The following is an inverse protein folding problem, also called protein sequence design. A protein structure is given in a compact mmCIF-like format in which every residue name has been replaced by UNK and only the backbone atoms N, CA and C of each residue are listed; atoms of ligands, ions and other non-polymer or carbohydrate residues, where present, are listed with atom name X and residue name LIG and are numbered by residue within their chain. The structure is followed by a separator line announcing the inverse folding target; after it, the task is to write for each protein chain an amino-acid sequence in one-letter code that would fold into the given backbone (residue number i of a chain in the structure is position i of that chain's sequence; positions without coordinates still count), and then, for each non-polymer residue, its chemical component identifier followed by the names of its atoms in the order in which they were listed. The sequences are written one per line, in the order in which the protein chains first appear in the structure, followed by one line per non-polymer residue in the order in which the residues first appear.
data_IF_887450590563
#
_entry.id   IF_887450590563
#
_cell.length_a   1.000
_cell.length_b   1.000
_cell.length_c   1.000
_cell.angle_alpha   90.00
_cell.angle_beta   90.00
_cell.angle_gamma   90.00
#
_symmetry.space_group_name_H-M   'P 1'
#
loop_
_entity.id
_entity.type
_entity.pdbx_description
1 polymer ?
#
# COMPACT_ATOMS: atom_id res chain seq x y z
N UNK A 1 12.96 -6.23 -25.85
CA UNK A 1 11.94 -7.31 -25.22
C UNK A 1 10.95 -7.24 -26.12
N UNK A 2 10.65 -8.46 -25.76
CA UNK A 2 9.67 -9.18 -26.78
C UNK A 2 8.05 -9.05 -26.01
N UNK A 3 7.26 -8.84 -26.64
CA UNK A 3 5.43 -8.68 -26.75
C UNK A 3 4.89 -9.78 -25.29
N UNK A 4 5.83 -10.54 -24.74
CA UNK A 4 5.39 -11.37 -23.67
C UNK A 4 5.88 -10.72 -22.21
N UNK A 5 7.32 -9.70 -22.31
CA UNK A 5 7.59 -9.18 -21.37
C UNK A 5 6.78 -7.92 -20.95
N UNK A 6 6.29 -7.55 -22.28
CA UNK A 6 5.22 -5.94 -21.93
C UNK A 6 4.22 -6.51 -21.14
N UNK A 7 3.55 -7.56 -21.46
CA UNK A 7 2.24 -8.67 -21.15
C UNK A 7 3.05 -8.74 -19.52
N UNK A 8 3.74 -8.82 -19.36
CA UNK A 8 4.20 -9.76 -17.68
C UNK A 8 4.11 -8.17 -17.28
N UNK A 9 4.65 -6.88 -17.50
CA UNK A 9 5.14 -5.69 -17.00
C UNK A 9 3.40 -5.48 -16.79
N UNK A 10 2.66 -5.05 -17.53
CA UNK A 10 1.26 -4.86 -17.88
C UNK A 10 0.03 -5.66 -16.47
N UNK A 11 0.62 -7.02 -16.80
CA UNK A 11 0.02 -7.22 -15.47
C UNK A 11 0.74 -7.52 -14.24
N UNK A 12 1.70 -7.27 -14.22
CA UNK A 12 2.12 -6.80 -12.60
C UNK A 12 1.26 -5.48 -12.21
N UNK A 13 1.99 -4.68 -13.12
CA UNK A 13 1.28 -3.17 -12.88
C UNK A 13 -0.65 -3.20 -12.04
N UNK A 14 -1.27 -3.93 -12.87
CA UNK A 14 -2.80 -3.88 -12.72
C UNK A 14 -2.98 -4.91 -11.64
N UNK A 15 -2.37 -5.47 -11.33
CA UNK A 15 -2.18 -6.30 -9.83
C UNK A 15 -1.48 -5.64 -8.53
N UNK A 16 -0.54 -4.81 -9.12
CA UNK A 16 -0.17 -3.61 -7.68
C UNK A 16 -1.18 -2.74 -7.81
N UNK A 17 -1.75 -1.84 -9.03
CA UNK A 17 -2.62 -1.19 -8.44
C UNK A 17 -4.09 -1.39 -8.01
N UNK A 18 -4.60 -2.63 -8.78
CA UNK A 18 -6.09 -3.12 -7.89
C UNK A 18 -6.05 -3.64 -6.57
N UNK A 19 -4.71 -4.14 -5.96
CA UNK A 19 -4.24 -4.51 -4.55
C UNK A 19 -3.66 -3.43 -3.48
N UNK A 20 -3.02 -2.23 -4.04
CA UNK A 20 -2.46 -1.32 -3.54
C UNK A 20 -4.23 -0.07 -3.49
N UNK A 21 -4.40 0.07 -4.27
CA UNK A 21 -5.72 0.79 -4.02
C UNK A 21 -6.93 0.34 -3.63
N UNK A 22 -7.04 -1.19 -3.35
CA UNK A 22 -8.04 -1.56 -2.39
C UNK A 22 -7.63 -1.37 -0.82
N UNK A 23 -6.21 -1.66 -0.56
CA UNK A 23 -5.74 -1.49 0.45
C UNK A 23 -5.56 -0.31 0.92
N UNK A 24 -5.48 1.43 0.28
CA UNK A 24 -5.15 2.36 0.56
C UNK A 24 -6.40 3.03 0.50
N UNK A 25 -7.97 2.91 0.53
CA UNK A 25 -9.01 2.99 0.85
C UNK A 25 -9.56 2.30 1.88
N UNK A 26 -9.26 1.37 2.55
CA UNK A 26 -9.97 0.98 4.03
C UNK A 26 -10.00 2.37 4.92
N UNK A 27 -9.32 3.08 5.21
CA UNK A 27 -9.33 4.40 5.69
C UNK A 27 -11.23 5.04 5.78
N UNK A 28 -12.01 4.76 4.41
CA UNK A 28 -13.01 5.41 3.92
C UNK A 28 -14.19 4.59 4.80
N UNK A 29 -14.08 3.32 5.20
CA UNK A 29 -14.84 2.23 6.04
C UNK A 29 -15.13 2.02 7.41
N UNK A 30 -13.94 3.14 7.60
CA UNK A 30 -13.95 2.52 9.19
C UNK A 30 -15.40 3.68 10.05
N UNK A 31 -15.61 4.79 9.09
CA UNK A 31 -16.43 5.46 9.67
C UNK A 31 -17.79 4.48 9.56
N UNK A 32 -18.39 4.00 8.73
CA UNK A 32 -19.46 2.75 8.27
C UNK A 32 -19.73 2.16 8.93
N UNK A 33 -18.64 1.25 9.03
CA UNK A 33 -18.00 0.60 9.88
C UNK A 33 -18.39 0.24 11.96
N UNK A 34 -17.83 1.02 11.81
CA UNK A 34 -18.13 1.66 13.57
C UNK A 34 -19.38 1.89 13.85
N UNK A 35 -20.27 3.16 12.95
CA UNK A 35 -21.97 2.86 12.91
C UNK A 35 -22.20 1.82 12.66
N UNK A 36 -22.53 0.67 11.78
CA UNK A 36 -23.16 -0.42 11.67
C UNK A 36 -23.15 -1.43 12.92
N UNK A 37 -21.75 -1.64 13.38
CA UNK A 37 -21.28 -2.48 14.93
C UNK A 37 -21.53 -1.99 16.11
N UNK A 38 -21.84 -0.36 16.18
CA UNK A 38 -21.95 0.35 17.37
C UNK A 38 -20.51 -0.29 17.95
N UNK A 39 -19.47 0.65 17.90
CA UNK A 39 -18.13 0.18 18.33
C UNK A 39 -17.34 1.77 17.96
N UNK A 40 -16.28 1.73 19.06
CA UNK A 40 -15.49 2.42 18.68
C UNK A 40 -14.50 2.56 17.96
N UNK A 41 -14.18 3.99 16.81
CA UNK A 41 -13.54 4.04 16.29
C UNK A 41 -12.23 3.25 16.10
N UNK A 42 -11.72 2.98 17.17
CA UNK A 42 -10.43 2.66 17.66
C UNK A 42 -10.22 0.96 17.61
N UNK A 43 -11.45 -0.09 17.73
CA UNK A 43 -11.19 -0.83 16.92
C UNK A 43 -11.33 -1.43 15.76
N UNK A 44 -11.84 -1.00 15.01
CA UNK A 44 -11.45 -0.57 13.47
C UNK A 44 -9.99 -0.40 13.07
N UNK A 45 -9.29 0.67 13.90
CA UNK A 45 -8.23 0.87 13.42
C UNK A 45 -7.14 -0.01 14.00
N UNK A 46 -7.53 -0.98 15.00
CA UNK A 46 -6.92 -2.04 15.86
C UNK A 46 -6.56 -3.19 14.05
N UNK A 47 -7.81 -3.52 13.66
CA UNK A 47 -7.91 -3.88 12.51
C UNK A 47 -6.41 -3.98 11.41
N UNK A 48 -6.73 -2.71 11.13
CA UNK A 48 -5.76 -1.98 9.78
C UNK A 48 -4.59 -1.86 10.72
N UNK A 49 -4.19 -1.61 12.29
CA UNK A 49 -2.90 -1.94 12.50
C UNK A 49 -2.44 -3.34 12.62
N UNK A 50 -3.39 -4.45 12.93
CA UNK A 50 -2.94 -5.59 12.66
C UNK A 50 -2.72 -6.42 11.04
N UNK A 51 -3.08 -5.34 10.37
CA UNK A 51 -3.32 -5.79 8.71
C UNK A 51 -2.15 -5.31 8.42
N UNK A 52 -1.10 -4.25 8.63
CA UNK A 52 -0.19 -3.28 8.40
C UNK A 52 1.28 -4.49 9.02
N UNK A 53 0.78 -4.57 10.16
CA UNK A 53 1.26 -5.36 11.34
C UNK A 53 2.32 -6.82 10.51
N UNK A 54 1.02 -7.76 10.11
CA UNK A 54 1.12 -8.84 9.27
C UNK A 54 1.61 -8.79 8.01
N UNK A 55 0.84 -7.10 7.23
CA UNK A 55 1.16 -7.24 5.80
C UNK A 55 3.32 -7.25 5.33
N UNK A 56 3.65 -6.48 6.69
CA UNK A 56 4.96 -6.52 7.18
C UNK A 56 5.76 -7.45 7.36
N UNK A 57 5.39 -8.17 7.87
CA UNK A 57 5.72 -9.51 8.50
C UNK A 57 5.72 -10.40 7.78
N UNK A 58 4.74 -10.70 7.06
CA UNK A 58 5.02 -11.92 5.72
C UNK A 58 4.87 -11.75 5.18
N UNK A 59 5.97 -10.39 4.28
CA UNK A 59 6.93 -10.31 2.96
C UNK A 59 7.95 -11.15 3.02
N UNK A 60 8.92 -11.32 3.77
CA UNK A 60 9.71 -11.83 3.33
C UNK A 60 9.55 -13.57 2.88
N UNK A 61 8.27 -14.32 4.01
CA UNK A 61 7.82 -15.51 3.66
C UNK A 61 7.34 -15.64 2.61
N UNK A 62 6.24 -15.00 2.32
CA UNK A 62 5.71 -14.89 0.56
C UNK A 62 5.95 -14.27 -0.32
N UNK A 63 7.09 -14.01 -0.11
CA UNK A 63 8.37 -13.71 -0.94
C UNK A 63 9.75 -14.99 -1.46
N UNK A 64 9.82 -15.89 -0.08
CA UNK A 64 10.28 -16.86 -0.45
C UNK A 64 9.57 -18.19 -0.83
N UNK A 65 8.20 -18.06 -0.66
CA UNK A 65 7.15 -19.20 -1.01
C UNK A 65 6.90 -19.01 -2.56
N UNK A 66 6.94 -17.74 -2.98
CA UNK A 66 6.89 -17.18 -4.37
C UNK A 66 8.14 -17.71 -5.35
N UNK A 67 9.07 -17.63 -4.81
CA UNK A 67 10.29 -18.16 -5.37
C UNK A 67 10.16 -19.83 -5.65
N UNK A 68 10.19 -20.74 -4.37
CA UNK A 68 10.17 -21.72 -4.14
C UNK A 68 8.67 -22.45 -5.13
N UNK A 69 7.53 -21.95 -5.09
CA UNK A 69 6.65 -22.36 -5.92
C UNK A 69 5.77 -21.78 -6.67
N UNK A 70 6.41 -21.18 -7.20
CA UNK A 70 6.42 -19.99 -8.79
C UNK A 70 5.37 -18.64 -8.49
N UNK A 71 5.62 -17.57 -8.50
CA UNK A 71 4.84 -16.52 -8.21
C UNK A 71 3.55 -16.20 -8.92
N UNK A 72 3.50 -16.76 -10.33
CA UNK A 72 1.72 -17.11 -9.80
C UNK A 72 0.35 -17.50 -9.52
N UNK A 73 1.17 -18.35 -8.94
CA UNK A 73 0.36 -19.39 -7.46
C UNK A 73 0.10 -18.66 -6.51
N UNK A 74 1.58 -17.93 -5.98
CA UNK A 74 1.60 -16.97 -4.28
C UNK A 74 0.06 -15.63 -4.64
N UNK A 75 0.68 -15.28 -6.20
CA UNK A 75 -0.18 -14.08 -6.06
C UNK A 75 -2.07 -14.68 -6.37
N UNK A 76 -2.02 -15.96 -6.83
CA UNK A 76 -3.35 -16.34 -6.94
C UNK A 76 -4.08 -16.77 -6.15
N UNK A 77 -3.45 -17.57 -5.33
CA UNK A 77 -3.72 -17.72 -3.40
C UNK A 77 -3.75 -16.61 -2.82
N UNK A 78 -3.22 -15.51 -2.60
CA UNK A 78 -3.15 -14.45 -1.82
C UNK A 78 -4.30 -13.63 -2.47
N UNK A 79 -4.63 -13.40 -3.75
CA UNK A 79 -5.78 -12.81 -4.12
C UNK A 79 -6.89 -13.32 -3.49
N UNK A 80 -7.21 -15.00 -4.38
CA UNK A 80 -8.01 -15.52 -3.38
C UNK A 80 -8.50 -15.53 -1.76
N UNK A 81 -7.28 -15.21 -0.98
CA UNK A 81 -7.21 -15.35 0.45
C UNK A 81 -7.96 -13.53 1.14
N UNK A 82 -7.13 -12.59 0.02
CA UNK A 82 -8.13 -11.36 0.28
C UNK A 82 -9.31 -11.82 -0.49
N UNK A 83 -9.47 -12.07 -1.22
CA UNK A 83 -11.13 -12.19 -1.22
C UNK A 83 -11.58 -12.82 -0.68
N UNK A 84 -11.50 -13.77 0.76
CA UNK A 84 -12.08 -14.74 1.63
C UNK A 84 -12.31 -13.51 2.70
N UNK A 85 -10.77 -12.62 3.10
CA UNK A 85 -10.88 -11.68 4.05
C UNK A 85 -12.35 -10.62 4.03
N UNK A 86 -11.99 -9.87 2.71
CA UNK A 86 -13.55 -9.40 2.39
C UNK A 86 -14.61 -9.60 2.67
N UNK A 87 -14.87 -10.92 2.00
CA UNK A 87 -16.50 -11.67 2.69
C UNK A 87 -16.38 -11.74 3.85
N UNK A 88 -15.12 -12.53 4.49
CA UNK A 88 -15.15 -12.06 6.31
C UNK A 88 -15.76 -10.79 6.58
N UNK A 89 -15.47 -10.03 6.24
CA UNK A 89 -15.87 -8.18 6.60
C UNK A 89 -17.19 -8.19 6.32
N UNK A 90 -17.50 -8.73 5.00
CA UNK A 90 -18.76 -8.23 4.64
C UNK A 90 -20.10 -8.74 5.75
N UNK A 91 -19.92 -9.98 6.09
CA UNK A 91 -20.80 -10.90 6.49
C UNK A 91 -20.09 -11.07 8.23
N UNK A 92 -19.55 -10.48 8.51
CA UNK A 92 -18.61 -10.03 10.06
C UNK A 92 -20.14 -9.76 10.75
N UNK A 93 -20.16 -10.32 12.09
CA UNK A 93 -21.04 -10.29 13.29
C UNK A 93 -20.55 -9.55 14.28
N UNK A 94 -19.40 -10.15 14.07
CA UNK A 94 -18.78 -9.36 15.18
C UNK A 94 -17.15 -8.66 15.27
N UNK A 95 -16.62 -8.20 16.29
CA UNK A 95 -15.15 -7.44 16.17
C UNK A 95 -14.60 -8.34 15.62
N UNK A 96 -14.20 -9.48 16.39
CA UNK A 96 -13.34 -10.28 16.15
C UNK A 96 -12.96 -11.02 14.56
N UNK A 97 -14.36 -10.99 14.10
CA UNK A 97 -14.43 -11.72 12.78
C UNK A 97 -14.24 -10.51 11.80
N UNK A 98 -13.83 -8.92 12.16
CA UNK A 98 -13.65 -7.54 11.85
C UNK A 98 -11.94 -7.75 11.78
N UNK A 99 -11.12 -8.00 12.93
CA UNK A 99 -9.89 -8.20 13.08
C UNK A 99 -9.67 -9.80 12.32
N UNK A 100 -10.28 -10.52 12.50
CA UNK A 100 -9.45 -11.93 11.17
C UNK A 100 -9.65 -11.33 9.98
N UNK A 101 -10.70 -10.76 9.30
CA UNK A 101 -11.08 -10.66 7.75
C UNK A 101 -9.45 -9.48 7.52
N UNK A 102 -10.16 -8.48 8.25
CA UNK A 102 -9.10 -7.30 7.35
C UNK A 102 -7.61 -6.81 8.15
N UNK A 103 -7.64 -7.33 9.35
CA UNK A 103 -6.47 -7.52 9.90
C UNK A 103 -5.67 -9.05 9.71
N UNK A 104 -6.26 -10.14 10.00
CA UNK A 104 -5.07 -11.27 9.25
C UNK A 104 -5.29 -11.71 8.43
N UNK A 105 -6.29 -12.10 7.07
CA UNK A 105 -6.65 -12.73 6.63
C UNK A 105 -5.89 -11.95 5.26
N UNK A 106 -6.34 -10.37 5.34
CA UNK A 106 -6.07 -9.56 4.14
C UNK A 106 -4.27 -9.12 4.21
N UNK A 107 -3.56 -9.19 5.66
CA UNK A 107 -2.59 -8.51 6.36
C UNK A 107 -1.99 -9.55 5.70
N UNK A 108 -1.82 -10.85 5.74
CA UNK A 108 -1.13 -12.15 5.31
C UNK A 108 -1.54 -11.98 3.91
N UNK A 109 -2.35 -11.55 3.15
CA UNK A 109 -2.83 -11.96 2.05
C UNK A 109 -2.02 -11.16 1.03
N UNK A 110 -2.07 -9.26 1.25
CA UNK A 110 -1.67 -8.64 0.87
C UNK A 110 -0.20 -8.72 0.60
N UNK A 111 0.49 -9.21 1.15
CA UNK A 111 1.90 -9.44 0.80
C UNK A 111 2.01 -10.27 -0.44
N UNK A 112 1.37 -10.78 -0.84
CA UNK A 112 1.70 -11.68 -2.19
C UNK A 112 1.42 -11.00 -3.47
N UNK A 113 0.38 -9.76 -3.39
CA UNK A 113 0.02 -8.87 -4.48
C UNK A 113 0.74 -8.01 -4.54
N UNK A 114 1.94 -7.03 -3.43
CA UNK A 114 2.25 -6.38 -3.83
C UNK A 114 3.59 -6.02 -3.81
N UNK A 115 4.34 -4.89 -3.46
CA UNK A 115 5.84 -4.90 -3.93
C UNK A 115 7.08 -5.74 -4.15
N UNK A 116 7.00 -6.50 -3.12
CA UNK A 116 8.36 -7.65 -3.63
C UNK A 116 8.16 -8.89 -4.00
N UNK A 117 6.84 -9.40 -4.62
CA UNK A 117 6.48 -10.31 -5.16
C UNK A 117 6.19 -10.04 -6.84
N UNK A 118 6.00 -8.72 -6.88
CA UNK A 118 5.60 -8.05 -8.57
C UNK A 118 6.85 -7.44 -9.04
N UNK A 119 7.58 -6.98 -7.95
CA UNK A 119 8.98 -6.38 -8.76
C UNK A 119 9.78 -7.39 -9.03
N UNK A 120 9.66 -8.34 -8.00
CA UNK A 120 10.35 -9.64 -8.40
C UNK A 120 10.31 -10.37 -10.08
N UNK A 121 9.11 -10.47 -9.90
CA UNK A 121 8.19 -10.66 -11.39
C UNK A 121 8.86 -9.73 -12.55
N UNK A 122 8.95 -8.58 -12.16
CA UNK A 122 9.75 -7.67 -13.02
C UNK A 122 10.94 -7.86 -13.40
N UNK A 123 11.67 -7.99 -12.55
CA UNK A 123 13.04 -7.85 -12.48
C UNK A 123 13.54 -9.65 -13.22
N UNK A 124 12.34 -10.47 -13.43
CA UNK A 124 13.40 -11.66 -13.92
C UNK A 124 12.57 -11.47 -15.39
N UNK A 125 12.00 -10.79 -15.52
CA UNK A 125 11.02 -10.30 -17.75
C UNK A 125 11.88 -9.10 -17.95
N UNK A 126 12.42 -8.05 -17.82
CA UNK A 126 13.18 -7.35 -17.96
C UNK A 126 14.73 -7.18 -17.94
N UNK A 127 15.22 -6.57 -19.00
CA UNK A 127 17.04 -6.28 -19.15
C UNK A 127 17.37 -5.68 -18.16
N UNK A 128 18.53 -5.65 -17.88
CA UNK A 128 19.06 -5.49 -16.47
C UNK A 128 19.49 -3.49 -16.80
N UNK A 129 19.34 -3.40 -17.83
CA UNK A 129 19.23 -1.61 -18.06
C UNK A 129 18.36 -1.39 -18.09
N UNK A 130 17.30 -1.81 -18.47
CA UNK A 130 15.73 -0.55 -18.20
C UNK A 130 14.86 -2.04 -17.16
N UNK A 131 15.64 -2.08 -16.02
CA UNK A 131 15.21 -2.76 -14.66
C UNK A 131 14.19 -1.69 -14.00
N UNK A 132 15.57 -0.80 -13.77
CA UNK A 132 14.94 0.62 -12.96
C UNK A 132 13.52 1.47 -13.60
N UNK A 133 13.31 1.34 -14.95
CA UNK A 133 12.77 1.87 -15.65
C UNK A 133 11.35 1.46 -15.45
N UNK A 134 11.18 -0.06 -15.47
CA UNK A 134 10.16 -0.43 -15.30
C UNK A 134 9.92 -1.02 -14.22
N UNK A 135 10.38 -0.81 -12.97
CA UNK A 135 10.20 -0.81 -11.35
C UNK A 135 9.55 0.94 -11.18
N UNK A 136 10.08 1.34 -11.44
CA UNK A 136 8.99 3.08 -11.39
C UNK A 136 8.27 3.04 -12.38
N UNK A 137 7.92 2.34 -13.20
CA UNK A 137 6.08 2.13 -13.92
C UNK A 137 5.18 1.54 -12.98
N UNK A 138 5.72 0.23 -12.87
CA UNK A 138 5.03 -0.87 -12.04
C UNK A 138 4.73 -0.26 -10.17
N UNK A 139 5.65 0.49 -9.99
CA UNK A 139 5.33 1.44 -8.86
C UNK A 139 4.57 2.43 -8.46
N UNK A 140 4.62 3.17 -9.82
CA UNK A 140 3.81 4.08 -9.84
C UNK A 140 2.09 3.68 -10.16
N UNK A 141 1.64 2.70 -10.46
CA UNK A 141 0.82 1.88 -10.43
C UNK A 141 0.11 1.55 -9.58
N UNK A 142 0.83 1.52 -8.41
CA UNK A 142 0.29 1.19 -7.23
C UNK A 142 -0.44 2.53 -6.48
N UNK A 143 -0.01 3.71 -6.94
CA UNK A 143 -0.30 4.71 -6.49
C UNK A 143 -1.38 5.25 -7.58
N UNK A 144 -1.53 5.03 -8.77
CA UNK A 144 -2.58 4.96 -9.68
C UNK A 144 -3.52 4.21 -9.29
N UNK A 145 -3.44 2.92 -8.16
CA UNK A 145 -4.68 2.22 -7.85
C UNK A 145 -5.31 3.47 -6.77
N UNK A 146 -5.14 3.87 -5.67
CA UNK A 146 -5.32 5.06 -4.82
C UNK A 146 -5.72 6.11 -5.66
N UNK A 147 -5.34 6.33 -6.76
CA UNK A 147 -6.32 7.44 -7.06
C UNK A 147 -7.31 7.57 -8.03
N UNK A 148 -7.58 5.80 -8.45
CA UNK A 148 -8.56 5.85 -9.05
C UNK A 148 -9.94 4.99 -8.48
N UNK A 149 -9.19 3.93 -7.31
CA UNK A 149 -10.00 3.17 -6.19
C UNK A 149 -10.71 4.00 -5.04
N UNK A 150 -9.69 5.11 -4.98
CA UNK A 150 -10.61 5.96 -3.42
C UNK A 150 -11.85 6.43 -4.08
N UNK A 151 -11.55 7.48 -4.92
CA UNK A 151 -12.95 8.11 -5.12
C UNK A 151 -13.80 6.95 -5.27
N UNK A 152 -13.74 6.24 -6.15
CA UNK A 152 -14.85 4.95 -6.16
C UNK A 152 -15.56 4.56 -5.31
N UNK A 153 -14.32 3.90 -4.23
CA UNK A 153 -15.22 3.59 -3.35
C UNK A 153 -16.24 4.28 -2.36
N UNK A 154 -15.45 5.81 -2.40
CA UNK A 154 -16.23 6.91 -1.60
C UNK A 154 -17.45 6.97 -2.70
N UNK A 155 -17.58 7.00 -3.48
CA UNK A 155 -19.14 7.20 -4.36
C UNK A 155 -19.83 5.96 -4.06
N UNK A 156 -19.43 4.73 -3.89
CA UNK A 156 -20.00 3.05 -3.72
C UNK A 156 -20.17 3.07 -2.75
N UNK A 157 -19.86 3.89 -1.39
CA UNK A 157 -19.66 3.51 0.02
C UNK A 157 -21.28 4.53 0.12
N UNK A 158 -21.11 5.75 -0.14
CA UNK A 158 -22.28 6.67 -0.16
C UNK A 158 -23.61 6.50 -0.82
N UNK A 159 -23.70 5.61 -1.83
CA UNK A 159 -24.52 5.20 -2.78
C UNK A 159 -25.28 3.89 -2.54
N UNK A 160 -24.67 2.43 -2.48
CA UNK A 160 -24.88 1.63 -1.87
C UNK A 160 -24.70 0.95 -0.40
N UNK A 161 -23.88 1.68 0.32
CA UNK A 161 -23.84 1.37 1.37
C UNK A 161 -21.97 0.58 1.47
N UNK A 162 -21.34 0.18 2.53
CA UNK A 162 -20.12 -0.21 2.88
C UNK A 162 -19.83 -1.70 2.65
N UNK A 163 -21.27 -2.37 2.68
CA UNK A 163 -21.60 -4.11 2.59
C UNK A 163 -21.26 -4.68 1.01
N UNK A 164 -21.89 -3.71 0.31
CA UNK A 164 -22.03 -4.03 -1.32
C UNK A 164 -20.90 -3.36 -2.02
N UNK A 165 -20.34 -2.50 -1.60
CA UNK A 165 -18.79 -1.95 -1.74
C UNK A 165 -17.40 -3.07 -2.18
N UNK A 166 -17.82 -3.39 -0.25
CA UNK A 166 -16.92 -4.90 -0.10
C UNK A 166 -17.09 -6.07 -1.11
N UNK A 167 -18.22 -6.34 -1.50
CA UNK A 167 -18.54 -6.91 -2.37
C UNK A 167 -18.05 -6.80 -3.64
N UNK A 168 -18.60 -5.52 -4.33
CA UNK A 168 -17.42 -5.04 -5.61
C UNK A 168 -16.19 -5.45 -5.39
N UNK A 169 -15.44 -5.20 -4.15
CA UNK A 169 -13.88 -4.98 -4.25
C UNK A 169 -13.54 -6.64 -4.65
N UNK A 170 -14.05 -7.38 -3.62
CA UNK A 170 -14.16 -8.79 -4.06
C UNK A 170 -14.35 -9.03 -5.42
N UNK A 171 -15.44 -8.74 -5.82
CA UNK A 171 -14.78 -8.75 -7.47
C UNK A 171 -14.33 -8.65 -8.30
N UNK A 172 -13.50 -7.14 -8.03
CA UNK A 172 -12.38 -6.44 -8.17
C UNK A 172 -11.23 -7.01 -7.75
N UNK A 173 -11.12 -7.91 -6.93
CA UNK A 173 -9.39 -8.08 -6.64
C UNK A 173 -9.78 -9.75 -7.27
N UNK A 174 -10.73 -11.10 -7.35
CA UNK A 174 -10.98 -11.92 -8.16
C UNK A 174 -10.16 -11.82 -9.53
N UNK A 175 -10.17 -10.28 -9.72
CA UNK A 175 -10.29 -10.51 -11.13
C UNK A 175 -8.33 -10.81 -11.32
N UNK A 176 -7.31 -10.90 -10.74
CA UNK A 176 -6.02 -10.89 -10.29
C UNK A 176 -5.80 -12.72 -10.31
N UNK A 177 -6.82 -13.33 -10.44
CA UNK A 177 -6.55 -14.56 -10.18
C UNK A 177 -6.21 -15.21 -11.72
N UNK A 178 -6.91 -14.43 -12.97
CA UNK A 178 -6.25 -14.29 -14.30
C UNK A 178 -5.22 -14.43 -14.84
N UNK A 179 -4.74 -12.96 -14.10
CA UNK A 179 -3.74 -12.25 -14.33
C UNK A 179 -2.19 -12.74 -13.92
N UNK A 180 -2.40 -13.55 -13.00
CA UNK A 180 -1.69 -14.80 -11.70
C UNK A 180 -1.19 -15.65 -12.82
N UNK A 181 -2.05 -16.18 -13.61
CA UNK A 181 -1.49 -16.88 -14.80
C UNK A 181 -0.35 -16.43 -15.75
N UNK A 182 -0.42 -15.17 -16.13
CA UNK A 182 0.57 -14.65 -16.87
C UNK A 182 1.44 -14.54 -16.06
N UNK A 183 1.43 -14.52 -14.99
CA UNK A 183 2.82 -13.92 -13.82
C UNK A 183 3.52 -14.81 -13.72
N UNK A 184 3.33 -16.43 -14.17
CA UNK A 184 3.88 -17.31 -13.54
C UNK A 184 5.21 -17.52 -13.62
N UNK A 185 6.11 -18.22 -13.16
CA UNK A 185 7.76 -18.41 -13.44
C UNK A 185 8.28 -18.57 -11.78
N UNK A 186 9.46 -18.86 -11.54
CA UNK A 186 10.02 -19.49 -10.47
C UNK A 186 11.22 -19.10 -10.25
N UNK A 187 11.78 -18.75 -9.52
CA UNK A 187 13.68 -18.38 -9.59
C UNK A 187 14.67 -18.91 -10.21
N UNK A 188 15.42 -18.72 -10.81
CA UNK A 188 16.53 -19.44 -10.98
C UNK A 188 16.88 -20.15 -9.79
N UNK A 189 17.91 -21.62 -10.13
CA UNK A 189 18.00 -22.76 -9.05
C UNK A 189 17.82 -22.28 -7.43
N UNK A 190 18.20 -23.04 -6.75
CA UNK A 190 18.00 -23.17 -5.21
C UNK A 190 19.85 -23.03 -4.60
N UNK A 191 20.91 -23.34 -5.38
CA UNK A 191 22.21 -23.34 -4.88
C UNK A 191 22.56 -21.93 -4.29
N UNK A 192 22.26 -20.73 -5.27
CA UNK A 192 22.44 -19.20 -4.89
C UNK A 192 21.91 -19.12 -3.51
N UNK A 193 20.92 -19.98 -2.57
CA UNK A 193 19.94 -20.04 -1.79
C UNK A 193 20.77 -19.92 -0.76
N UNK A 194 21.34 -21.20 -0.35
CA UNK A 194 22.24 -21.39 0.83
C UNK A 194 23.16 -20.25 1.20
N UNK A 195 23.97 -20.06 0.37
CA UNK A 195 24.95 -18.43 0.23
C UNK A 195 24.51 -17.52 0.55
N UNK A 196 23.30 -17.61 -0.26
CA UNK A 196 22.41 -16.22 0.41
C UNK A 196 21.46 -16.05 2.05
N UNK A 197 21.37 -17.43 2.55
CA UNK A 197 21.29 -17.44 3.81
C UNK A 197 21.94 -16.98 4.72
N UNK A 198 23.12 -17.43 4.65
CA UNK A 198 24.23 -17.49 5.52
C UNK A 198 24.75 -15.86 5.21
N UNK A 199 24.89 -15.11 3.87
CA UNK A 199 25.01 -13.91 3.86
C UNK A 199 24.18 -13.05 4.18
N UNK A 200 22.91 -13.42 3.97
CA UNK A 200 21.93 -12.65 4.87
C UNK A 200 22.12 -12.36 6.62
N UNK A 201 22.40 -13.42 7.09
CA UNK A 201 22.40 -13.23 8.28
C UNK A 201 23.56 -12.71 9.12
N UNK A 202 24.63 -12.73 8.17
CA UNK A 202 26.17 -12.20 8.32
C UNK A 202 25.78 -10.59 7.84
N UNK A 203 25.03 -9.95 6.64
CA UNK A 203 24.62 -8.82 6.45
C UNK A 203 23.74 -8.31 7.19
N UNK A 204 22.66 -8.44 8.07
CA UNK A 204 22.14 -8.17 9.41
C UNK A 204 22.25 -7.82 10.27
N UNK A 205 23.66 -8.96 10.77
CA UNK A 205 24.75 -8.88 11.91
C UNK A 205 25.47 -7.50 11.44
N UNK A 206 25.92 -7.24 10.40
CA UNK A 206 26.45 -6.20 9.66
C UNK A 206 25.41 -4.52 9.94
N UNK A 207 24.99 -4.66 9.56
CA UNK A 207 23.19 -3.91 9.27
C UNK A 207 23.23 -3.56 10.93
N UNK A 208 22.97 -4.54 12.11
CA UNK A 208 22.78 -3.93 13.24
C UNK A 208 23.69 -3.21 13.87
N UNK A 209 25.01 -3.19 13.66
CA UNK A 209 26.20 -2.43 14.40
C UNK A 209 26.12 -1.61 13.61
N UNK A 210 25.61 -1.10 12.52
CA UNK A 210 25.70 0.14 11.56
C UNK A 210 24.93 1.14 11.86
N UNK A 211 25.34 2.22 12.76
CA UNK A 211 24.31 3.30 12.85
C UNK A 211 23.46 4.42 11.89
N UNK A 212 24.63 4.37 11.18
CA UNK A 212 23.66 5.18 9.68
C UNK A 212 22.82 4.32 9.42
N UNK A 213 22.97 2.61 9.20
CA UNK A 213 21.61 1.97 8.95
C UNK A 213 20.57 2.03 9.66
N UNK A 214 21.04 1.91 11.56
CA UNK A 214 19.32 2.10 12.24
C UNK A 214 18.65 3.28 12.87
N UNK A 215 19.72 4.67 11.88
CA UNK A 215 19.13 5.66 12.15
C UNK A 215 17.83 6.01 10.74
N UNK A 216 18.82 5.13 9.70
CA UNK A 216 17.52 5.07 8.37
C UNK A 216 16.73 4.46 8.40
N UNK A 217 16.83 2.98 9.27
CA UNK A 217 15.57 2.60 9.63
C UNK A 217 14.89 3.02 10.38
N UNK A 218 14.80 3.55 11.68
CA UNK A 218 14.07 4.66 12.72
C UNK A 218 13.30 5.41 11.66
N UNK A 219 14.29 5.87 10.39
CA UNK A 219 13.16 6.92 10.04
C UNK A 219 12.47 6.77 9.04
N UNK A 220 12.64 5.50 8.33
CA UNK A 220 11.60 4.64 7.50
C UNK A 220 10.06 3.97 8.19
N UNK A 221 10.44 4.07 9.69
CA UNK A 221 9.30 3.57 10.44
C UNK A 221 8.14 4.47 10.71
N UNK A 222 9.00 5.82 10.88
CA UNK A 222 8.73 6.97 11.45
C UNK A 222 7.88 7.59 9.77
N UNK A 223 8.60 7.08 8.80
CA UNK A 223 7.58 7.41 7.61
C UNK A 223 6.45 6.52 7.16
N UNK A 224 6.67 5.61 7.63
CA UNK A 224 5.91 4.19 7.32
C UNK A 224 4.58 4.70 8.50
N UNK A 225 4.40 5.49 9.69
CA UNK A 225 3.82 5.64 10.30
C UNK A 225 3.04 6.62 10.41
N UNK A 226 3.35 7.49 9.33
CA UNK A 226 3.01 8.98 8.77
C UNK A 226 1.62 8.24 7.84
N UNK A 227 2.43 7.73 7.31
CA UNK A 227 1.62 7.32 6.02
C UNK A 227 0.24 6.54 6.39
N UNK A 228 0.68 5.39 6.95
CA UNK A 228 -0.48 4.62 7.50
C UNK A 228 -1.28 5.34 8.21
N UNK A 229 -1.07 6.32 9.45
CA UNK A 229 -1.86 7.20 9.74
C UNK A 229 -2.64 8.41 9.43
N UNK A 230 -1.99 9.07 8.47
CA UNK A 230 -3.20 9.56 7.72
C UNK A 230 -3.74 8.54 6.58
N UNK A 231 -3.53 8.02 6.18
CA UNK A 231 -4.34 6.70 5.48
C UNK A 231 -5.37 6.23 5.88
N UNK A 232 -5.35 5.85 7.21
CA UNK A 232 -6.29 5.40 8.14
C UNK A 232 -7.30 6.14 8.68
N UNK A 233 -7.01 7.44 9.49
CA UNK A 233 -7.71 8.43 9.99
C UNK A 233 -8.00 9.72 9.77
N UNK A 234 -7.56 10.32 8.57
CA UNK A 234 -8.08 11.28 7.26
C UNK A 234 -9.42 10.90 7.03
N UNK A 235 -9.94 10.18 6.47
CA UNK A 235 -11.18 9.91 6.13
C UNK A 235 -12.21 10.06 6.95
N UNK A 236 -12.13 9.58 8.05
CA UNK A 236 -12.96 9.43 9.68
C UNK A 236 -12.65 11.19 10.30
N UNK A 237 -11.93 11.55 10.22
CA UNK A 237 -11.68 12.83 10.57
C UNK A 237 -11.87 14.18 10.11
N UNK A 238 -12.35 13.97 8.66
CA UNK A 238 -12.67 14.78 7.35
C UNK A 238 -14.70 14.96 7.83
N UNK A 239 -14.85 13.49 8.05
CA UNK A 239 -16.34 13.14 8.03
C UNK A 239 -16.78 13.68 9.73
N UNK A 240 -15.88 13.17 10.58
CA UNK A 240 -16.95 12.88 11.77
C UNK A 240 -16.60 14.05 12.94
N UNK A 241 -14.90 14.52 12.44
CA UNK A 241 -14.73 15.92 13.17
C UNK A 241 -15.08 17.13 12.87
N UNK A 242 -14.01 17.14 11.50
CA UNK A 242 -14.86 18.38 10.89
C UNK A 242 -16.06 18.67 10.40
N UNK A 243 -16.94 17.66 10.29
CA UNK A 243 -18.05 17.55 9.72
C UNK A 243 -17.96 18.26 8.13
N UNK A 244 -17.17 17.68 7.14
CA UNK A 244 -17.20 18.48 6.03
C UNK A 244 -17.74 17.15 5.01
N UNK A 245 -17.85 18.09 4.09
CA UNK A 245 -18.69 17.62 2.94
C UNK A 245 -18.64 15.55 2.34
N UNK A 246 -19.10 14.93 2.60
CA UNK A 246 -19.20 13.32 1.94
C UNK A 246 -17.95 13.05 0.82
N UNK A 247 -17.91 13.71 -0.18
CA UNK A 247 -17.27 13.48 -1.15
C UNK A 247 -15.42 13.64 -0.59
N UNK A 248 -15.21 14.29 0.50
CA UNK A 248 -13.71 14.63 0.28
C UNK A 248 -12.76 13.74 0.76
N UNK A 249 -12.92 12.75 1.32
CA UNK A 249 -12.52 11.76 2.13
C UNK A 249 -11.96 10.75 0.48
N UNK A 250 -12.16 10.74 -0.27
CA UNK A 250 -11.97 10.13 -1.44
C UNK A 250 -11.33 10.64 -2.12
N UNK A 251 -11.91 12.03 -2.45
CA UNK A 251 -10.67 13.02 -3.31
C UNK A 251 -9.72 13.45 -2.51
N UNK A 252 -9.32 13.38 -0.91
CA UNK A 252 -8.43 13.48 -0.32
C UNK A 252 -7.46 12.33 -0.57
N UNK A 253 -7.80 11.32 -0.56
CA UNK A 253 -6.83 10.08 -0.64
C UNK A 253 -5.84 10.07 -2.23
N UNK A 254 -7.22 10.94 -2.89
CA UNK A 254 -6.69 10.72 -4.73
C UNK A 254 -5.46 12.20 -4.96
N UNK A 255 -6.38 13.44 -4.17
CA UNK A 255 -5.12 14.02 -4.07
C UNK A 255 -3.65 13.80 -3.75
N UNK A 256 -3.61 13.29 -2.40
CA UNK A 256 -2.29 12.33 -2.14
C UNK A 256 -2.03 11.93 -2.82
N UNK A 257 -2.14 10.68 -3.18
CA UNK A 257 -1.72 9.74 -4.68
C UNK A 257 -1.37 10.92 -5.47
N UNK A 258 -2.11 11.48 -6.63
CA UNK A 258 -1.57 12.20 -7.67
C UNK A 258 -0.33 13.08 -7.93
N UNK A 259 -0.21 13.71 -6.35
CA UNK A 259 0.59 14.99 -5.97
C UNK A 259 2.26 14.18 -5.09
N UNK A 260 1.83 12.42 -4.77
CA UNK A 260 2.85 11.55 -4.55
C UNK A 260 3.48 11.27 -5.92
N UNK A 261 3.21 11.25 -7.08
CA UNK A 261 3.67 10.61 -8.22
C UNK A 261 4.56 12.01 -8.72
N UNK A 262 3.78 13.18 -8.79
CA UNK A 262 5.36 14.24 -9.17
C UNK A 262 5.79 14.59 -7.62
N UNK A 263 5.94 14.09 -6.46
CA UNK A 263 6.59 14.72 -5.89
C UNK A 263 7.79 13.55 -5.87
N UNK A 264 7.37 11.95 -6.31
CA UNK A 264 8.56 11.09 -6.13
C UNK A 264 9.52 11.57 -7.57
N UNK A 265 8.54 11.61 -8.31
CA UNK A 265 10.00 12.30 -9.82
C UNK A 265 10.40 13.48 -9.47
N UNK A 266 9.87 14.46 -8.92
CA UNK A 266 10.60 15.69 -8.68
C UNK A 266 11.98 15.79 -7.55
N UNK A 267 11.38 14.69 -6.63
CA UNK A 267 12.52 14.59 -5.29
C UNK A 267 13.93 13.29 -5.84
N UNK A 268 13.19 12.14 -6.59
CA UNK A 268 14.54 11.40 -7.63
C UNK A 268 15.15 12.27 -8.36
N UNK A 269 14.80 13.18 -8.97
CA UNK A 269 15.48 14.16 -9.95
C UNK A 269 16.51 14.76 -8.94
N UNK A 270 15.81 15.25 -7.66
CA UNK A 270 16.93 16.07 -7.01
C UNK A 270 17.84 15.24 -5.94
N UNK A 271 17.56 14.16 -5.70
CA UNK A 271 18.29 13.10 -5.80
C UNK A 271 19.65 12.86 -6.33
N UNK A 272 19.61 12.88 -7.35
CA UNK A 272 20.74 12.86 -8.31
C UNK A 272 21.62 13.71 -8.20
N UNK A 273 21.04 15.00 -7.59
CA UNK A 273 22.05 16.62 -8.28
C UNK A 273 22.17 16.58 -6.49
N UNK A 274 21.45 16.25 -5.39
CA UNK A 274 22.14 16.70 -4.03
C UNK A 274 22.07 15.60 -3.36
N UNK A 275 22.87 15.68 -1.90
CA UNK A 275 23.25 14.61 -1.01
C UNK A 275 21.55 14.02 -0.36
N UNK A 276 21.45 13.06 -0.60
CA UNK A 276 20.13 12.49 -0.20
C UNK A 276 19.98 12.25 1.02
N UNK A 277 20.93 12.51 2.22
CA UNK A 277 20.78 12.27 3.50
C UNK A 277 19.99 14.11 3.52
N UNK A 278 20.48 15.11 3.20
CA UNK A 278 20.05 16.50 3.78
C UNK A 278 18.32 16.64 2.81
N UNK A 279 18.24 16.40 1.94
CA UNK A 279 16.85 16.18 1.01
C UNK A 279 15.77 15.56 1.94
N UNK A 280 16.31 14.30 1.95
CA UNK A 280 15.37 13.60 3.44
C UNK A 280 15.37 14.50 4.57
N UNK A 281 15.85 14.91 5.40
CA UNK A 281 15.92 15.63 6.46
C UNK A 281 15.07 16.62 5.79
N UNK A 282 15.32 17.25 5.02
CA UNK A 282 14.39 18.18 4.40
C UNK A 282 12.90 18.27 4.53
N UNK A 283 12.92 16.69 3.54
CA UNK A 283 11.26 16.27 3.24
C UNK A 283 10.33 16.21 4.36
N UNK A 284 11.12 15.58 5.72
CA UNK A 284 10.92 15.08 6.70
C UNK A 284 10.54 16.73 7.59
N UNK A 285 10.99 17.02 7.73
CA UNK A 285 11.03 18.97 7.82
C UNK A 285 9.82 19.41 7.90
N UNK A 286 9.78 19.90 6.28
CA UNK A 286 8.54 20.24 5.59
C UNK A 286 6.90 19.28 5.52
N UNK A 287 7.11 18.21 5.66
CA UNK A 287 5.90 17.04 6.05
C UNK A 287 5.36 17.78 7.81
N UNK A 288 6.44 17.94 8.73
CA UNK A 288 5.86 18.14 9.99
C UNK A 288 5.54 19.71 9.82
N UNK A 289 6.13 20.81 9.11
CA UNK A 289 5.33 22.28 8.73
C UNK A 289 3.67 22.02 8.35
N UNK A 290 3.46 20.82 6.85
CA UNK A 290 2.21 21.24 6.61
C UNK A 290 1.29 20.25 7.84
N UNK A 291 2.25 19.35 8.28
CA UNK A 291 0.84 18.73 9.59
C UNK A 291 0.52 20.04 10.64
N UNK A 292 1.84 20.79 11.12
CA UNK A 292 1.57 21.98 11.95
C UNK A 292 0.87 23.12 11.47
N UNK A 293 1.04 23.07 10.23
CA UNK A 293 0.17 24.23 9.84
C UNK A 293 -1.63 23.70 9.43
N UNK A 294 -1.85 22.39 8.99
CA UNK A 294 -3.12 22.22 9.22
C UNK A 294 -3.80 22.34 10.62
N UNK A 295 -3.21 21.69 11.19
CA UNK A 295 -3.39 21.62 12.72
C UNK A 295 -3.76 23.44 12.93
N UNK A 296 -2.99 24.48 12.56
CA UNK A 296 -2.97 25.60 13.33
C UNK A 296 -3.67 26.73 12.71
N UNK A 297 -4.59 25.98 11.19
CA UNK A 297 -5.93 27.14 10.91
C UNK A 297 -7.32 26.26 11.22
N UNK A 298 -7.55 26.93 10.49
CA UNK A 298 -9.23 26.53 10.29
C UNK A 298 -9.54 25.45 9.48
N UNK A 299 -10.01 24.35 10.02
CA UNK A 299 -10.04 23.53 8.61
C UNK A 299 -11.43 23.68 7.72
N UNK A 300 -11.38 23.73 6.19
CA UNK A 300 -11.97 24.12 5.30
C UNK A 300 -11.54 22.91 3.78
N UNK A 301 -12.46 22.69 3.21
CA UNK A 301 -12.59 21.87 2.25
C UNK A 301 -11.40 22.29 1.26
N UNK A 302 -10.77 23.51 0.98
CA UNK A 302 -9.49 24.07 0.58
C UNK A 302 -8.85 23.74 1.34
N UNK A 303 -8.16 24.29 2.69
CA UNK A 303 -7.32 24.20 3.77
C UNK A 303 -6.74 22.47 3.70
N UNK A 304 -7.94 21.34 3.50
CA UNK A 304 -7.78 20.21 3.42
C UNK A 304 -7.33 19.62 1.86
N UNK A 305 -7.77 19.62 1.00
CA UNK A 305 -6.89 19.79 -0.49
C UNK A 305 -5.73 20.32 -0.33
N UNK A 306 -5.12 21.38 0.46
CA UNK A 306 -3.98 22.17 0.23
C UNK A 306 -3.21 21.50 0.81
N UNK A 307 -3.16 20.83 2.35
CA UNK A 307 -2.65 19.94 2.93
C UNK A 307 -2.61 18.39 1.84
N UNK A 308 -3.40 17.95 1.91
CA UNK A 308 -3.25 16.89 0.84
C UNK A 308 -2.55 16.61 -0.41
N UNK A 309 -2.20 18.06 -0.65
CA UNK A 309 -1.40 18.39 -2.09
C UNK A 309 -0.09 18.46 -1.70
N UNK A 310 0.12 19.29 -0.37
CA UNK A 310 1.66 19.48 0.41
C UNK A 310 2.07 17.67 0.65
N UNK A 311 1.41 17.48 1.48
CA UNK A 311 1.73 15.89 2.58
C UNK A 311 1.72 14.89 1.45
N UNK A 312 1.46 14.76 0.05
CA UNK A 312 1.45 14.00 -1.13
C UNK A 312 2.29 14.83 -1.58
N UNK A 313 3.04 15.49 -2.02
CA UNK A 313 3.71 15.80 -2.63
C UNK A 313 5.33 15.24 -1.87
N UNK A 314 5.40 15.32 -0.56
CA UNK A 314 6.40 14.82 0.12
C UNK A 314 6.30 13.64 0.79
N UNK A 315 5.20 13.09 -0.46
CA UNK A 315 5.08 11.70 0.31
C UNK A 315 5.80 10.59 0.71
N UNK A 316 6.87 10.54 -0.69
CA UNK A 316 8.27 9.79 -0.82
C UNK A 316 8.25 8.19 -0.26
#
# INVERSE_FOLDING_TARGET
MNNKSYLIIACASIVILLSMGVRQSFGLFQTPIAQTFEIGLAAFSLSLAIQNLLWGLSQPFIGALADKFGSGRIIALSAVAQVIGLLVLANATSIWELHLGVGVIIGIAGSGTTWAVMLAVVARNVPEKRRSFFFGVTSAMGTGGQIIIAPINQISINTFGWVDTVFMLSILLIAIVPLAYVLRGKAPNSSVRQEAADTLSAALNKARKHSGYLFLTAGFFVCGFHVMFIMAHLPTYLTTELQLAAWLPGTAISVIGATNLIGTVFFGWLGDKYSKKYLLSTIYFLRSVTMAGFIAFPASEISVLVFCFFIGFLWL
#
